data_IF_943577900578
#
_entry.id   IF_943577900578
#
_cell.length_a   1.000
_cell.length_b   1.000
_cell.length_c   1.000
_cell.angle_alpha   90.00
_cell.angle_beta   90.00
_cell.angle_gamma   90.00
#
_symmetry.space_group_name_H-M   'P 1'
#
loop_
_entity.id
_entity.type
_entity.pdbx_description
1 polymer ?
#
# COMPACT_ATOMS: atom_id res chain seq x y z
N UNK A 1 4.47 -19.57 -17.42
CA UNK A 1 5.06 -18.75 -16.13
C UNK A 1 4.88 -16.81 -16.88
N UNK A 2 4.34 -16.45 -16.08
CA UNK A 2 3.96 -14.91 -16.54
C UNK A 2 5.27 -14.23 -15.45
N UNK A 3 6.47 -13.76 -16.27
CA UNK A 3 7.73 -13.36 -15.57
C UNK A 3 7.33 -11.82 -15.20
N UNK A 4 6.34 -11.25 -15.40
CA UNK A 4 6.36 -9.95 -14.86
C UNK A 4 5.65 -9.94 -13.30
N UNK A 5 4.53 -11.02 -13.55
CA UNK A 5 3.57 -11.42 -12.16
C UNK A 5 4.97 -11.79 -11.08
N UNK A 6 5.14 -12.81 -11.51
CA UNK A 6 6.55 -12.99 -10.81
C UNK A 6 7.73 -12.25 -10.07
N UNK A 7 8.45 -11.39 -10.79
CA UNK A 7 8.91 -10.00 -10.51
C UNK A 7 7.86 -9.08 -9.45
N UNK A 8 6.68 -8.83 -9.76
CA UNK A 8 6.16 -7.79 -8.55
C UNK A 8 5.86 -8.54 -7.62
N UNK A 9 5.45 -9.88 -7.25
CA UNK A 9 5.19 -10.21 -6.48
C UNK A 9 6.60 -10.54 -5.89
N UNK A 10 8.10 -11.31 -5.89
CA UNK A 10 9.35 -10.62 -5.00
C UNK A 10 9.01 -9.50 -4.66
N UNK A 11 9.02 -8.42 -5.87
CA UNK A 11 9.27 -7.09 -4.99
C UNK A 11 7.93 -6.40 -3.87
N UNK A 12 7.07 -6.86 -3.60
CA UNK A 12 5.98 -6.95 -2.29
C UNK A 12 6.68 -7.39 -1.70
N UNK A 13 6.79 -8.60 -1.87
CA UNK A 13 7.67 -9.67 -0.66
C UNK A 13 9.00 -8.87 0.35
N UNK A 14 9.47 -8.48 -0.65
CA UNK A 14 10.92 -7.73 -0.23
C UNK A 14 10.52 -6.07 0.52
N UNK A 15 9.64 -5.33 -0.08
CA UNK A 15 8.83 -4.23 0.38
C UNK A 15 8.23 -4.88 1.95
N UNK A 16 7.82 -6.06 2.14
CA UNK A 16 7.08 -6.08 3.34
C UNK A 16 8.80 -6.71 4.28
N UNK A 17 9.09 -7.34 4.28
CA UNK A 17 10.32 -7.49 4.41
C UNK A 17 11.21 -6.20 5.34
N UNK A 18 10.92 -5.13 4.02
CA UNK A 18 11.71 -4.16 4.64
C UNK A 18 10.89 -3.40 5.77
N UNK A 19 9.77 -3.96 6.09
CA UNK A 19 8.96 -3.13 7.07
C UNK A 19 8.55 -1.96 6.17
N UNK A 20 7.79 -1.97 5.12
CA UNK A 20 6.63 -1.08 4.20
C UNK A 20 5.34 -2.11 4.52
N UNK A 21 4.33 -0.83 5.11
CA UNK A 21 3.20 -1.51 5.00
C UNK A 21 1.88 -0.56 4.21
N UNK A 22 0.96 -0.98 3.98
CA UNK A 22 -0.59 -0.57 3.35
C UNK A 22 -1.00 0.84 4.13
N UNK A 23 -0.79 1.76 4.04
CA UNK A 23 -1.21 2.73 4.71
C UNK A 23 -2.93 2.89 4.31
N UNK A 24 -3.21 2.56 3.35
CA UNK A 24 -4.45 3.07 2.90
C UNK A 24 -5.33 1.56 3.51
N UNK A 25 -5.22 0.40 4.27
CA UNK A 25 -5.79 -0.13 4.26
C UNK A 25 -6.57 -0.28 5.40
N UNK A 26 -8.20 -0.96 5.75
CA UNK A 26 -8.63 -0.58 6.97
C UNK A 26 -7.93 -0.34 8.03
N UNK A 27 -7.07 -0.77 8.43
CA UNK A 27 -6.48 -0.42 9.71
C UNK A 27 -5.02 0.22 9.43
N UNK A 28 -4.69 0.84 8.31
CA UNK A 28 -3.53 1.45 8.41
C UNK A 28 -3.84 2.92 8.84
N UNK A 29 -2.40 3.81 8.37
CA UNK A 29 -2.29 5.09 8.88
C UNK A 29 -3.66 6.30 8.38
N UNK A 30 -4.26 5.75 7.32
CA UNK A 30 -4.63 6.92 6.75
C UNK A 30 -5.87 5.76 5.12
N UNK A 31 -6.54 5.33 6.20
CA UNK A 31 -7.43 4.62 5.92
C UNK A 31 -8.73 4.86 4.69
N UNK A 32 -8.31 3.86 3.31
CA UNK A 32 -9.38 4.57 2.25
C UNK A 32 -10.36 3.84 2.40
N UNK A 33 -11.52 4.44 2.17
CA UNK A 33 -12.95 3.80 2.06
C UNK A 33 -12.90 2.54 0.79
N UNK A 34 -13.80 1.40 0.85
CA UNK A 34 -13.85 0.27 0.50
C UNK A 34 -13.72 0.79 -1.16
N UNK A 35 -14.35 1.79 -1.89
CA UNK A 35 -14.29 2.14 -3.63
C UNK A 35 -13.11 2.76 -3.67
N UNK A 36 -12.24 3.29 -2.89
CA UNK A 36 -11.12 3.78 -3.22
C UNK A 36 -10.15 2.62 -2.79
N UNK A 37 -10.41 1.34 -2.32
CA UNK A 37 -9.37 0.12 -1.70
C UNK A 37 -9.25 -0.25 -3.72
N UNK A 38 -10.39 -0.56 -3.76
CA UNK A 38 -10.25 -1.32 -5.32
C UNK A 38 -9.82 -0.48 -6.53
N UNK A 39 -9.18 0.76 -5.88
CA UNK A 39 -8.49 0.98 -6.74
C UNK A 39 -7.03 1.94 -6.41
N UNK A 40 -6.62 1.90 -5.61
CA UNK A 40 -5.35 2.51 -4.85
C UNK A 40 -5.34 2.00 -3.87
N UNK A 41 -3.44 2.12 -3.56
CA UNK A 41 -3.02 1.54 -2.05
C UNK A 41 -1.90 2.30 -1.83
N UNK A 42 -2.07 3.09 -0.46
CA UNK A 42 -0.71 3.94 -0.28
C UNK A 42 0.32 3.00 0.75
N UNK A 43 1.26 3.07 0.82
CA UNK A 43 2.59 2.53 0.98
C UNK A 43 3.17 3.34 2.24
N UNK A 44 3.95 2.94 2.86
CA UNK A 44 4.51 3.57 4.26
C UNK A 44 5.93 4.31 3.25
N UNK A 45 6.15 3.35 2.28
CA UNK A 45 7.58 4.47 1.43
C UNK A 45 6.92 5.73 1.10
N UNK A 46 5.78 6.01 0.62
CA UNK A 46 5.51 6.96 0.25
C UNK A 46 4.68 7.04 -1.29
N UNK A 47 4.34 5.72 -1.50
CA UNK A 47 4.24 5.37 -3.03
C UNK A 47 2.98 5.37 -2.89
N UNK A 48 2.27 5.84 -3.94
CA UNK A 48 0.44 5.61 -4.28
C UNK A 48 0.50 4.57 -5.60
N UNK A 49 0.38 3.53 -5.45
CA UNK A 49 -0.27 2.60 -5.90
C UNK A 49 -1.72 2.81 -6.56
N UNK A 50 -1.92 2.91 -8.40
CA UNK A 50 -3.34 3.00 -8.53
C UNK A 50 -3.77 2.42 -9.63
N UNK A 51 -4.53 1.47 -9.79
CA UNK A 51 -4.83 0.73 -10.93
C UNK A 51 -4.62 1.37 -12.39
N UNK A 52 -4.51 1.16 -13.22
CA UNK A 52 -3.80 1.55 -14.61
C UNK A 52 -4.92 2.17 -14.86
N UNK A 53 -5.07 3.60 -15.07
CA UNK A 53 -6.45 4.29 -16.06
C UNK A 53 -6.74 4.93 -14.93
N UNK A 54 -6.95 4.98 -13.76
CA UNK A 54 -7.46 5.33 -12.86
C UNK A 54 -6.97 6.43 -11.72
N UNK A 55 -5.77 7.05 -12.21
CA UNK A 55 -5.06 8.58 -11.34
C UNK A 55 -6.25 9.40 -11.40
N UNK A 56 -7.48 9.61 -12.38
CA UNK A 56 -8.02 10.60 -12.11
C UNK A 56 -9.54 10.65 -11.52
N UNK A 57 -9.74 9.06 -11.32
CA UNK A 57 -10.83 8.71 -10.65
C UNK A 57 -11.23 9.53 -9.19
N UNK A 58 -12.23 9.84 -9.19
CA UNK A 58 -12.95 10.90 -8.24
C UNK A 58 -12.69 10.16 -6.89
N UNK A 59 -12.13 8.95 -6.44
CA UNK A 59 -12.08 8.40 -5.19
C UNK A 59 -10.72 8.35 -4.57
N UNK A 60 -9.87 8.24 -5.86
CA UNK A 60 -7.96 8.47 -6.12
C UNK A 60 -7.76 9.86 -5.49
N UNK A 61 -8.52 10.82 -6.39
CA UNK A 61 -8.41 12.20 -6.32
C UNK A 61 -8.94 12.68 -4.35
N UNK A 62 -9.85 12.14 -4.77
CA UNK A 62 -10.20 12.39 -2.52
C UNK A 62 -9.53 11.83 -2.13
N UNK A 63 -9.28 10.79 -2.14
CA UNK A 63 -8.21 10.28 -1.08
C UNK A 63 -6.61 11.11 -0.99
N UNK A 64 -6.25 11.45 -2.41
CA UNK A 64 -5.05 12.09 -2.16
C UNK A 64 -5.11 13.29 -1.59
N UNK A 65 -6.25 14.10 -1.42
CA UNK A 65 -6.37 15.26 -1.09
C UNK A 65 -6.64 14.77 0.43
N UNK A 66 -7.54 13.88 1.13
CA UNK A 66 -7.44 13.56 2.38
C UNK A 66 -5.73 13.43 2.94
N UNK A 67 -4.68 12.56 2.51
CA UNK A 67 -3.62 12.27 2.70
C UNK A 67 -2.56 13.62 2.82
N UNK A 68 -2.83 14.14 1.99
CA UNK A 68 -2.03 15.58 1.94
C UNK A 68 -2.97 16.53 2.81
N UNK A 69 -3.61 16.53 3.57
CA UNK A 69 -4.41 17.50 4.40
C UNK A 69 -4.09 16.96 6.09
N UNK A 70 -3.32 15.48 5.92
CA UNK A 70 -2.83 14.98 6.84
C UNK A 70 -1.14 15.27 6.78
N UNK A 71 -0.80 15.91 5.61
CA UNK A 71 0.66 16.82 6.19
C UNK A 71 1.65 15.73 5.52
N UNK A 72 0.61 14.74 4.52
CA UNK A 72 1.86 13.81 3.69
C UNK A 72 2.08 14.46 2.16
N UNK A 73 3.43 15.27 2.27
CA UNK A 73 3.84 16.10 1.02
C UNK A 73 4.75 15.56 0.03
N UNK A 74 5.25 13.77 0.18
CA UNK A 74 5.76 13.62 -0.85
C UNK A 74 4.72 12.32 -0.72
N UNK A 75 3.99 12.67 -2.38
CA UNK A 75 3.25 11.25 -2.59
C UNK A 75 3.81 10.44 -4.13
N UNK A 76 3.88 9.59 -4.89
CA UNK A 76 4.53 9.14 -5.81
C UNK A 76 3.67 8.59 -6.29
N UNK A 77 3.39 9.06 -7.38
CA UNK A 77 2.03 7.73 -8.10
C UNK A 77 2.51 7.14 -9.30
N UNK A 78 1.77 6.08 -8.57
CA UNK A 78 2.85 4.34 -9.98
C UNK A 78 1.09 3.56 -10.58
N UNK A 79 1.32 3.54 -11.58
CA UNK A 79 0.11 2.91 -12.18
C UNK A 79 0.87 1.53 -12.24
N UNK A 80 -0.56 0.49 -11.26
CA UNK A 80 -0.58 -1.19 -11.06
C UNK A 80 -1.43 -1.81 -12.22
N UNK A 81 -1.34 -2.60 -12.31
CA UNK A 81 -2.40 -3.60 -12.65
C UNK A 81 -3.44 -4.55 -11.55
N UNK A 82 -4.09 -4.77 -11.22
CA UNK A 82 -5.19 -5.12 -10.64
C UNK A 82 -4.74 -5.99 -9.73
N UNK A 83 -4.24 -7.40 -10.47
CA UNK A 83 -3.66 -8.30 -9.64
C UNK A 83 -2.46 -7.88 -8.56
N UNK A 84 -1.55 -6.95 -9.28
CA UNK A 84 -0.42 -6.47 -8.29
C UNK A 84 -1.25 -5.32 -7.02
N UNK A 85 -2.27 -5.01 -7.33
CA UNK A 85 -2.86 -4.30 -6.01
C UNK A 85 -3.65 -4.99 -5.60
N UNK A 86 -4.27 -5.71 -5.77
CA UNK A 86 -4.98 -6.97 -4.45
C UNK A 86 -3.44 -7.08 -3.77
N UNK A 87 -2.59 -7.78 -4.26
CA UNK A 87 -0.95 -8.47 -3.67
C UNK A 87 -1.05 -7.64 -2.61
N UNK A 88 -0.51 -5.65 -2.91
CA UNK A 88 0.00 -4.95 -2.12
C UNK A 88 -0.90 -4.86 -0.63
N UNK A 89 -2.27 -5.43 -0.70
CA UNK A 89 -3.00 -4.88 0.32
C UNK A 89 -2.75 -6.72 1.07
N UNK A 90 -2.53 -7.92 0.18
CA UNK A 90 -2.45 -8.90 0.60
C UNK A 90 -1.44 -9.33 1.78
N UNK A 91 -0.69 -8.76 1.21
CA UNK A 91 1.59 -8.98 1.63
C UNK A 91 1.43 -7.74 3.19
N UNK A 92 1.03 -6.40 2.42
CA UNK A 92 1.26 -5.35 3.35
C UNK A 92 0.18 -4.45 4.07
N UNK A 93 -0.94 -5.23 4.39
CA UNK A 93 -1.92 -5.14 5.26
C UNK A 93 -1.77 -5.54 6.37
N UNK A 94 -0.83 -5.64 7.38
CA UNK A 94 -0.14 -6.25 8.06
C UNK A 94 -0.62 -5.23 9.60
N UNK A 95 -1.32 -6.04 10.53
CA UNK A 95 -1.47 -5.06 11.51
C UNK A 95 -0.45 -5.13 12.69
N UNK A 96 0.35 -4.20 13.49
CA UNK A 96 1.15 -3.72 13.89
C UNK A 96 1.69 -5.01 15.40
N UNK A 97 2.26 -5.87 14.48
CA UNK A 97 3.36 -6.66 15.40
C UNK A 97 4.39 -5.99 16.09
N UNK A 98 3.95 -4.38 16.58
CA UNK A 98 5.15 -4.08 16.97
C UNK A 98 4.89 -4.88 18.40
N UNK A 99 5.68 -6.06 19.43
CA UNK A 99 5.39 -6.42 20.12
C UNK A 99 6.16 -7.66 20.64
N UNK A 100 6.63 -8.56 19.68
CA UNK A 100 7.18 -9.68 20.53
C UNK A 100 8.42 -8.85 20.93
N UNK A 101 8.64 -9.21 22.10
CA UNK A 101 9.97 -8.86 22.69
C UNK A 101 10.99 -10.11 22.55
N UNK A 102 11.97 -9.14 22.01
CA UNK A 102 13.35 -10.29 21.85
C UNK A 102 13.64 -10.71 23.24
N UNK A 103 12.68 -12.04 23.68
CA UNK A 103 13.31 -12.85 24.24
C UNK A 103 15.11 -12.96 24.34
N UNK A 104 15.72 -12.28 25.08
CA UNK A 104 16.77 -12.39 25.93
C UNK A 104 16.92 -13.54 26.92
N UNK A 105 16.84 -14.76 26.07
CA UNK A 105 17.37 -15.79 27.18
C UNK A 105 18.50 -15.63 27.86
N UNK A 106 18.62 -15.36 29.21
CA UNK A 106 20.00 -15.53 29.97
C UNK A 106 21.50 -16.56 29.20
#
# INVERSE_FOLDING_TARGET
>A
MDKARDQAHSRIVEARQRGVLAWSSESGKYPANDAARELLCLTSDGVLHVLAGKQLDPHVLSYQQLVRAEGVVSIRPREVGFPELKLLYKELSGSHRIGDPVRREV
#
